data_IF_291912479935
#
_entry.id   IF_291912479935
#
_cell.length_a   1.000
_cell.length_b   1.000
_cell.length_c   1.000
_cell.angle_alpha   90.00
_cell.angle_beta   90.00
_cell.angle_gamma   90.00
#
_symmetry.space_group_name_H-M   'P 1'
#
loop_
_entity.id
_entity.type
_entity.pdbx_description
1 polymer ?
#
# COMPACT_ATOMS: atom_id res chain seq x y z
N UNK A 1 60.91 28.30 -41.57
CA UNK A 1 60.28 27.29 -40.25
C UNK A 1 59.22 27.69 -39.95
N UNK A 2 58.29 26.95 -40.73
CA UNK A 2 57.05 27.58 -40.45
C UNK A 2 56.44 26.51 -39.70
N UNK A 3 55.57 27.37 -38.80
CA UNK A 3 55.12 26.22 -37.27
C UNK A 3 53.40 26.28 -37.73
N UNK A 4 53.33 25.31 -38.26
CA UNK A 4 51.44 25.19 -38.47
C UNK A 4 50.75 24.64 -36.94
N UNK A 5 49.84 25.44 -36.58
CA UNK A 5 48.75 25.69 -35.52
C UNK A 5 48.04 24.77 -36.30
N UNK A 6 47.88 23.42 -35.25
CA UNK A 6 46.50 22.64 -35.50
C UNK A 6 45.55 23.01 -34.62
N UNK A 7 44.40 23.54 -35.13
CA UNK A 7 42.84 24.00 -34.39
C UNK A 7 42.61 22.46 -34.17
N UNK A 8 42.14 22.42 -32.97
CA UNK A 8 41.64 20.66 -32.41
C UNK A 8 40.42 21.58 -32.60
N UNK A 9 39.32 21.07 -33.21
CA UNK A 9 38.06 21.03 -33.15
C UNK A 9 37.17 19.95 -32.27
N UNK A 10 36.57 20.73 -30.86
CA UNK A 10 35.74 20.02 -30.31
C UNK A 10 34.96 19.34 -30.92
N UNK A 11 34.94 17.94 -30.88
CA UNK A 11 33.66 17.39 -31.34
C UNK A 11 32.42 16.96 -30.10
N UNK A 12 31.12 18.23 -30.48
CA UNK A 12 30.26 17.98 -29.57
C UNK A 12 29.61 16.80 -29.45
N UNK A 13 29.44 16.21 -28.35
CA UNK A 13 28.94 14.91 -28.00
C UNK A 13 27.87 14.88 -28.30
N UNK A 14 27.35 13.93 -29.51
CA UNK A 14 26.58 13.55 -29.94
C UNK A 14 25.36 12.89 -28.84
N UNK A 15 24.74 13.57 -28.14
CA UNK A 15 23.95 12.56 -26.86
C UNK A 15 23.24 11.34 -27.59
N UNK A 16 23.48 10.17 -27.60
CA UNK A 16 22.96 9.41 -27.95
C UNK A 16 21.53 8.62 -27.42
N UNK A 17 20.57 9.06 -28.53
CA UNK A 17 18.84 8.48 -28.05
C UNK A 17 18.69 8.06 -26.83
N UNK A 18 18.09 8.28 -26.14
CA UNK A 18 17.82 7.83 -24.91
C UNK A 18 16.69 6.21 -25.42
N UNK A 19 17.59 5.57 -24.55
CA UNK A 19 16.67 3.85 -24.74
C UNK A 19 15.02 3.98 -24.41
N UNK A 20 14.21 4.17 -25.36
CA UNK A 20 12.41 4.00 -24.86
C UNK A 20 12.56 3.71 -23.23
N UNK A 21 13.02 3.01 -22.24
CA UNK A 21 13.27 2.59 -21.31
C UNK A 21 13.65 3.75 -20.20
N UNK A 22 14.78 4.83 -20.55
CA UNK A 22 15.41 5.55 -19.90
C UNK A 22 14.78 7.09 -19.82
N UNK A 23 13.75 7.18 -21.01
CA UNK A 23 13.07 8.16 -21.67
C UNK A 23 11.60 8.00 -20.41
N UNK A 24 10.92 7.15 -20.10
CA UNK A 24 9.92 6.59 -19.22
C UNK A 24 10.27 6.98 -18.08
N UNK A 25 11.44 6.80 -17.51
CA UNK A 25 11.95 6.74 -16.39
C UNK A 25 11.90 7.96 -16.20
N UNK A 26 12.84 8.91 -16.56
CA UNK A 26 12.89 10.38 -16.88
C UNK A 26 11.54 11.07 -16.67
N UNK A 27 10.77 10.72 -17.86
CA UNK A 27 9.01 11.05 -17.37
C UNK A 27 8.68 10.89 -15.92
N UNK A 28 8.37 9.73 -15.64
CA UNK A 28 7.58 9.89 -14.34
C UNK A 28 8.35 10.12 -13.90
N UNK A 29 9.72 10.40 -13.30
CA UNK A 29 10.11 11.34 -12.04
C UNK A 29 9.56 12.45 -12.17
N UNK A 30 10.04 13.50 -13.47
CA UNK A 30 9.81 14.56 -13.53
C UNK A 30 8.34 15.16 -13.61
N UNK A 31 7.35 14.56 -13.80
CA UNK A 31 6.44 14.47 -13.62
C UNK A 31 5.57 14.69 -12.26
N UNK A 32 5.99 13.13 -11.56
CA UNK A 32 5.75 12.84 -10.07
C UNK A 32 6.74 14.39 -9.12
N UNK A 33 7.94 14.55 -9.76
CA UNK A 33 8.24 15.71 -8.96
C UNK A 33 7.44 17.17 -9.16
N UNK A 34 6.86 17.40 -10.03
CA UNK A 34 6.46 18.60 -10.16
C UNK A 34 4.77 18.48 -9.28
N UNK A 35 4.10 17.37 -9.40
CA UNK A 35 3.03 17.53 -9.00
C UNK A 35 3.18 17.12 -7.61
N UNK A 36 4.11 17.15 -6.59
CA UNK A 36 4.83 16.87 -5.28
C UNK A 36 5.06 18.34 -4.63
N UNK A 37 5.95 18.74 -5.81
CA UNK A 37 5.83 20.07 -5.33
C UNK A 37 5.38 21.00 -3.96
N UNK A 38 6.16 21.66 -3.27
CA UNK A 38 5.15 21.83 -1.96
C UNK A 38 4.56 20.87 -1.07
N UNK A 39 4.30 19.59 -1.95
CA UNK A 39 3.04 18.55 -1.16
C UNK A 39 3.92 17.69 -0.70
N UNK A 40 5.38 17.04 -0.96
CA UNK A 40 6.22 16.30 -0.75
C UNK A 40 6.17 15.53 0.81
N UNK A 41 6.15 16.59 2.19
CA UNK A 41 6.48 16.54 3.34
C UNK A 41 5.33 16.14 4.11
N UNK A 42 3.83 16.65 3.73
CA UNK A 42 2.46 16.21 4.33
C UNK A 42 2.23 14.45 4.33
N UNK A 43 3.32 13.97 3.33
CA UNK A 43 3.08 12.48 3.19
C UNK A 43 4.14 11.74 4.47
N UNK A 44 4.89 12.59 4.92
CA UNK A 44 6.09 11.71 5.95
C UNK A 44 5.46 10.99 6.45
N UNK A 45 5.80 10.27 6.47
CA UNK A 45 5.25 9.40 8.25
C UNK A 45 6.02 9.58 9.34
N UNK A 46 4.98 10.01 10.75
CA UNK A 46 5.90 10.40 11.79
C UNK A 46 6.95 9.08 12.10
N UNK A 47 6.61 7.43 12.27
CA UNK A 47 7.30 6.47 12.78
C UNK A 47 6.71 5.83 11.47
N UNK A 48 8.06 4.27 11.57
CA UNK A 48 7.70 3.54 10.59
C UNK A 48 6.50 2.74 10.76
N UNK A 49 5.86 2.23 11.79
CA UNK A 49 4.58 1.87 11.57
C UNK A 49 3.38 2.76 10.95
N UNK A 50 3.46 3.98 11.04
CA UNK A 50 2.30 4.85 10.20
C UNK A 50 2.59 4.65 8.65
N UNK A 51 3.45 4.46 8.46
CA UNK A 51 3.87 4.14 6.49
C UNK A 51 2.96 3.02 5.85
N UNK A 52 2.25 2.12 6.74
CA UNK A 52 1.51 0.96 6.26
C UNK A 52 0.48 1.31 6.91
N UNK A 53 -0.40 2.32 7.34
CA UNK A 53 -1.45 2.20 8.33
C UNK A 53 -2.51 2.19 6.55
N UNK A 54 -3.80 1.37 7.08
CA UNK A 54 -4.56 1.13 5.52
C UNK A 54 -5.58 2.55 5.16
N UNK A 55 -5.18 3.52 5.82
CA UNK A 55 -5.60 4.86 5.98
C UNK A 55 -5.13 5.97 4.86
N UNK A 56 -3.45 5.61 5.01
CA UNK A 56 -2.61 6.51 3.86
C UNK A 56 -2.38 6.17 2.87
N UNK A 57 -2.86 5.93 1.57
CA UNK A 57 -2.88 5.78 0.37
C UNK A 57 -1.38 6.12 0.16
N UNK A 58 -0.73 6.89 0.14
CA UNK A 58 0.56 7.24 -0.32
C UNK A 58 1.47 7.62 0.75
N UNK A 59 2.41 7.71 0.76
CA UNK A 59 3.39 7.77 1.68
C UNK A 59 4.66 8.25 0.88
N UNK A 60 5.71 9.54 1.50
CA UNK A 60 6.73 9.87 0.82
C UNK A 60 7.88 9.21 2.09
N UNK A 61 9.01 9.22 1.30
CA UNK A 61 10.02 8.69 2.34
C UNK A 61 11.17 9.15 1.54
N UNK A 62 11.84 10.35 2.81
CA UNK A 62 13.24 11.24 2.54
C UNK A 62 14.47 10.84 3.46
N UNK A 63 15.55 10.82 3.27
CA UNK A 63 16.49 10.30 4.08
C UNK A 63 18.15 11.16 3.07
N UNK A 64 18.88 12.21 4.68
CA UNK A 64 19.89 12.69 3.86
C UNK A 64 21.28 11.22 3.91
N UNK A 65 20.73 10.27 5.09
CA UNK A 65 21.77 9.82 5.09
C UNK A 65 21.73 8.26 4.63
N UNK A 66 22.80 7.33 4.07
CA UNK A 66 22.46 5.83 3.66
C UNK A 66 22.04 5.56 4.78
N UNK A 67 20.91 4.25 4.28
CA UNK A 67 20.27 4.18 5.71
C UNK A 67 20.00 2.52 5.53
N UNK A 68 19.60 1.31 6.49
CA UNK A 68 19.31 -0.01 6.49
C UNK A 68 18.20 0.10 7.43
N UNK A 69 17.47 -0.60 6.55
CA UNK A 69 16.38 -0.83 7.10
C UNK A 69 16.46 -2.47 7.26
N UNK A 70 16.28 -3.10 7.94
CA UNK A 70 16.53 -3.76 8.22
C UNK A 70 15.06 -5.34 8.91
N UNK A 71 14.80 -6.42 7.85
CA UNK A 71 13.55 -6.81 8.76
C UNK A 71 12.53 -6.36 8.50
N UNK A 72 12.33 -5.34 7.45
CA UNK A 72 11.06 -4.52 7.33
C UNK A 72 9.85 -5.29 6.93
N UNK A 73 8.60 -5.57 7.73
CA UNK A 73 7.46 -6.28 7.50
C UNK A 73 6.42 -5.39 7.03
N UNK A 74 6.42 -6.11 5.64
CA UNK A 74 5.21 -5.34 4.24
C UNK A 74 3.85 -5.79 4.85
N UNK A 75 3.32 -5.09 5.37
CA UNK A 75 1.56 -5.62 6.15
C UNK A 75 0.42 -5.08 5.12
N UNK A 76 0.79 -4.77 3.56
CA UNK A 76 -0.07 -4.50 2.96
C UNK A 76 1.05 -4.24 1.51
N UNK A 77 0.83 -4.65 0.52
CA UNK A 77 1.23 -4.85 -0.65
C UNK A 77 1.69 -2.83 -1.35
N UNK A 78 2.76 -3.23 -1.92
CA UNK A 78 3.07 -1.36 -2.49
C UNK A 78 3.25 -1.28 -3.83
N UNK A 79 3.13 -0.31 -4.55
CA UNK A 79 3.93 0.78 -5.17
C UNK A 79 4.76 1.49 -5.22
N UNK A 80 5.83 1.37 -4.99
CA UNK A 80 6.81 2.36 -4.84
C UNK A 80 7.64 3.35 -6.29
N UNK A 81 7.87 4.21 -6.28
CA UNK A 81 8.89 5.05 -7.38
C UNK A 81 9.73 5.78 -6.22
N UNK A 82 11.05 5.48 -6.86
CA UNK A 82 12.32 6.23 -6.46
C UNK A 82 12.48 7.84 -7.30
N UNK A 83 12.57 9.18 -6.73
CA UNK A 83 12.36 10.22 -7.40
C UNK A 83 13.85 10.43 -7.11
N UNK A 84 14.92 10.06 -6.26
CA UNK A 84 16.17 10.54 -6.14
C UNK A 84 16.71 9.91 -5.25
N UNK A 85 17.57 9.60 -5.68
CA UNK A 85 19.00 8.50 -5.48
C UNK A 85 18.54 7.43 -5.89
N UNK A 86 18.78 6.11 -4.80
CA UNK A 86 18.89 4.74 -5.04
C UNK A 86 18.58 3.57 -3.89
N UNK A 87 18.25 2.60 -4.47
CA UNK A 87 17.89 1.73 -3.38
C UNK A 87 17.80 0.15 -3.56
N UNK A 88 18.70 -0.45 -2.49
CA UNK A 88 18.75 -2.34 -2.80
C UNK A 88 17.50 -2.60 -1.79
N UNK A 89 17.60 -3.69 -2.42
CA UNK A 89 16.10 -4.50 -1.71
C UNK A 89 17.27 -5.90 -2.02
N UNK A 90 17.09 -6.35 -0.40
CA UNK A 90 17.20 -8.33 -0.08
C UNK A 90 16.26 -9.04 -0.08
N UNK A 91 15.72 -9.80 -1.24
CA UNK A 91 14.66 -10.22 -1.14
C UNK A 91 15.02 -11.62 -1.63
N UNK A 92 14.91 -12.86 -0.91
CA UNK A 92 14.41 -13.78 -1.33
C UNK A 92 16.09 -14.81 -1.55
N UNK A 93 17.38 -14.21 -0.89
CA UNK A 93 18.31 -14.71 -1.29
C UNK A 93 19.04 -13.16 -2.50
N UNK A 94 18.40 -12.58 -2.98
CA UNK A 94 18.66 -12.00 -4.15
C UNK A 94 18.94 -10.40 -3.85
N UNK A 95 19.50 -9.74 -4.20
CA UNK A 95 19.77 -8.10 -4.26
C UNK A 95 19.68 -7.49 -5.88
N UNK A 96 18.51 -6.32 -5.80
CA UNK A 96 17.93 -5.44 -6.57
C UNK A 96 18.70 -4.26 -6.37
N UNK A 97 19.09 -4.10 -7.43
CA UNK A 97 19.67 -2.04 -7.41
C UNK A 97 18.56 -1.97 -8.09
N UNK A 98 18.17 -0.77 -7.33
CA UNK A 98 17.05 0.40 -7.85
C UNK A 98 17.85 1.76 -7.75
N UNK A 99 16.79 2.72 -9.12
CA UNK A 99 17.52 4.24 -9.00
C UNK A 99 15.98 4.82 -9.71
N UNK A 100 16.92 6.15 -9.98
CA UNK A 100 15.40 7.46 -9.29
C UNK A 100 14.44 6.99 -11.05
N UNK A 101 13.28 7.03 -11.02
CA UNK A 101 12.77 6.72 -12.11
C UNK A 101 11.95 5.11 -12.33
N UNK A 102 12.62 4.02 -11.41
CA UNK A 102 12.39 2.75 -11.45
C UNK A 102 10.93 2.98 -10.34
N UNK A 103 9.88 1.86 -10.86
CA UNK A 103 8.91 1.65 -10.21
C UNK A 103 8.97 -0.06 -10.22
N UNK A 104 8.15 0.01 -8.54
CA UNK A 104 8.46 -1.36 -8.20
C UNK A 104 7.11 -1.89 -7.05
N UNK A 105 6.87 -3.39 -7.25
CA UNK A 105 6.04 -3.82 -6.29
C UNK A 105 6.73 -4.78 -5.30
N UNK A 106 5.85 -4.52 -4.13
CA UNK A 106 6.51 -5.40 -2.92
C UNK A 106 5.28 -6.44 -2.26
N UNK A 107 4.79 -7.51 -2.54
CA UNK A 107 3.78 -8.34 -1.99
C UNK A 107 3.52 -7.76 -0.19
N UNK A 108 2.29 -7.88 0.10
CA UNK A 108 2.23 -8.07 1.34
C UNK A 108 2.70 -9.10 2.17
N UNK A 109 2.91 -9.75 3.71
CA UNK A 109 3.09 -10.43 4.56
C UNK A 109 4.98 -10.88 3.74
N UNK A 110 5.84 -10.19 3.04
CA UNK A 110 6.97 -10.74 2.89
C UNK A 110 7.91 -9.62 4.28
N UNK A 111 9.00 -10.14 4.49
CA UNK A 111 10.05 -9.45 5.18
C UNK A 111 11.56 -8.92 4.25
N UNK A 112 11.92 -7.59 4.44
CA UNK A 112 12.77 -7.75 3.25
C UNK A 112 14.11 -6.45 3.87
N UNK A 113 14.82 -6.51 3.50
CA UNK A 113 16.15 -5.87 4.04
C UNK A 113 16.17 -4.62 3.15
N UNK A 114 16.11 -3.32 3.00
CA UNK A 114 16.34 -2.09 2.38
C UNK A 114 17.12 -1.40 2.32
N UNK A 115 18.16 -1.16 1.65
CA UNK A 115 19.20 0.34 2.09
C UNK A 115 18.78 1.33 0.66
N UNK A 116 18.42 2.42 1.37
CA UNK A 116 18.07 3.50 0.68
C UNK A 116 19.40 4.62 0.39
N UNK A 117 19.67 4.72 -0.56
CA UNK A 117 21.21 5.45 -0.91
C UNK A 117 20.54 6.72 -1.43
N UNK A 118 21.13 7.95 -0.75
CA UNK A 118 20.64 9.73 -1.47
C UNK A 118 21.27 9.56 -2.66
N UNK A 119 21.26 10.37 -3.51
CA UNK A 119 21.58 10.57 -4.60
C UNK A 119 23.04 11.87 -4.33
N UNK A 120 23.86 11.43 -4.83
CA UNK A 120 25.13 12.64 -4.88
C UNK A 120 24.88 14.29 -4.98
N UNK A 121 24.51 14.10 -6.33
CA UNK A 121 24.79 15.63 -6.55
C UNK A 121 23.37 16.57 -5.72
N UNK A 122 22.35 15.71 -4.94
CA UNK A 122 21.17 16.59 -4.13
C UNK A 122 21.28 16.10 -2.86
N UNK A 123 21.90 15.29 -2.57
CA UNK A 123 22.25 14.72 -1.11
C UNK A 123 21.27 13.96 -0.47
N UNK A 124 19.78 13.92 -1.63
CA UNK A 124 18.78 12.86 -0.77
C UNK A 124 18.60 11.58 -1.72
N UNK A 125 17.58 11.07 -0.93
CA UNK A 125 17.18 9.72 -1.09
C UNK A 125 15.55 10.44 -1.15
N UNK A 126 14.40 10.28 -1.97
CA UNK A 126 13.49 10.80 -2.02
C UNK A 126 12.60 9.17 -2.82
N UNK A 127 11.72 8.88 -2.37
CA UNK A 127 10.25 7.88 -3.06
C UNK A 127 9.29 8.10 -2.37
N UNK A 128 8.31 8.11 -3.23
CA UNK A 128 6.70 7.66 -2.89
C UNK A 128 6.02 6.12 -3.09
N UNK A 129 5.59 6.06 -2.13
CA UNK A 129 4.53 4.68 -1.51
C UNK A 129 3.46 4.56 -1.82
N UNK A 130 2.46 4.00 -2.68
CA UNK A 130 1.04 3.84 -2.54
C UNK A 130 0.69 2.72 -2.01
N UNK A 131 0.12 2.36 -1.13
CA UNK A 131 -0.45 1.48 -0.81
C UNK A 131 -1.63 1.11 -1.04
N UNK A 132 -1.25 -0.32 -1.21
CA UNK A 132 -2.56 -1.29 -1.91
C UNK A 132 -3.00 -1.84 -0.95
N UNK A 133 -4.01 -1.63 -0.52
CA UNK A 133 -5.31 -2.23 0.70
C UNK A 133 -5.56 -3.30 -0.11
N UNK A 134 -5.99 -4.31 0.84
CA UNK A 134 -6.28 -6.04 0.61
C UNK A 134 -7.69 -6.14 0.07
N UNK A 135 -8.47 -4.89 0.76
CA UNK A 135 -9.85 -4.77 0.06
C UNK A 135 -10.13 -3.84 -1.18
N UNK A 136 -9.37 -3.44 -1.65
CA UNK A 136 -9.44 -2.99 -2.79
C UNK A 136 -8.86 -3.85 -3.87
N UNK A 137 -7.41 -4.47 -3.61
CA UNK A 137 -6.95 -5.27 -4.86
C UNK A 137 -8.10 -6.43 -5.05
N UNK A 138 -9.08 -7.32 -3.70
CA UNK A 138 -10.06 -8.01 -3.53
C UNK A 138 -11.10 -7.32 -4.71
N UNK A 139 -11.76 -6.07 -4.49
CA UNK A 139 -12.68 -5.54 -5.01
C UNK A 139 -12.35 -5.25 -6.87
N UNK A 140 -10.84 -5.06 -7.49
CA UNK A 140 -10.44 -4.84 -8.07
C UNK A 140 -10.11 -6.08 -9.09
N UNK A 141 -9.97 -7.04 -8.45
CA UNK A 141 -10.11 -8.57 -8.88
C UNK A 141 -11.38 -9.43 -9.48
N UNK A 142 -12.65 -8.24 -8.67
CA UNK A 142 -13.82 -9.17 -8.57
C UNK A 142 -14.52 -8.13 -10.06
N UNK A 143 -13.46 -6.63 -10.11
CA UNK A 143 -14.64 -6.38 -11.06
C UNK A 143 -14.22 -6.16 -12.27
N UNK A 144 -12.09 -7.10 -12.25
CA UNK A 144 -11.77 -6.72 -13.71
C UNK A 144 -11.64 -8.37 -13.74
N UNK A 145 -12.33 -9.30 -14.11
CA UNK A 145 -11.96 -11.06 -13.99
C UNK A 145 -11.20 -11.49 -14.60
N UNK A 146 -10.79 -10.48 -16.03
CA UNK A 146 -10.38 -10.20 -17.45
C UNK A 146 -8.98 -10.47 -17.19
N UNK A 147 -8.85 -9.42 -16.24
CA UNK A 147 -7.12 -8.95 -16.40
C UNK A 147 -7.11 -9.80 -15.03
N UNK A 148 -7.32 -10.27 -14.29
CA UNK A 148 -7.31 -11.61 -13.47
C UNK A 148 -6.21 -12.67 -14.25
N UNK A 149 -6.92 -13.47 -15.04
CA UNK A 149 -7.21 -14.83 -16.24
C UNK A 149 -5.96 -14.22 -17.00
N UNK A 150 -5.44 -13.19 -17.88
CA UNK A 150 -4.55 -13.10 -18.61
C UNK A 150 -3.00 -12.94 -17.56
N UNK A 151 -3.64 -12.14 -16.21
CA UNK A 151 -1.87 -12.57 -15.35
C UNK A 151 -1.78 -14.06 -15.53
N UNK A 152 -2.40 -14.89 -15.65
CA UNK A 152 -1.73 -16.19 -15.04
C UNK A 152 -0.79 -17.17 -16.24
N UNK A 153 -1.04 -16.61 -17.06
CA UNK A 153 -0.12 -16.74 -18.56
C UNK A 153 1.54 -16.68 -18.22
N UNK A 154 1.94 -15.69 -17.92
CA UNK A 154 3.66 -15.27 -17.85
C UNK A 154 4.28 -15.91 -16.49
N UNK A 155 5.69 -16.68 -16.87
CA UNK A 155 6.46 -17.06 -15.93
C UNK A 155 6.74 -15.37 -14.64
N UNK A 156 6.40 -15.83 -13.46
CA UNK A 156 5.92 -14.52 -12.65
C UNK A 156 7.97 -14.28 -12.28
N UNK A 157 8.27 -13.30 -12.71
CA UNK A 157 9.38 -12.95 -12.38
C UNK A 157 9.57 -12.53 -10.80
N UNK A 158 10.51 -13.04 -10.02
CA UNK A 158 10.81 -12.57 -8.85
C UNK A 158 11.01 -10.93 -8.78
N UNK A 159 11.36 -10.68 -9.92
CA UNK A 159 12.01 -8.77 -9.90
C UNK A 159 11.30 -8.21 -8.89
N UNK A 160 10.82 -7.19 -7.99
CA UNK A 160 10.21 -6.45 -7.50
C UNK A 160 10.39 -5.15 -8.91
N UNK A 161 11.10 -5.08 -9.49
CA UNK A 161 10.55 -3.72 -10.80
C UNK A 161 9.53 -4.36 -11.80
N UNK A 162 8.93 -3.64 -11.88
CA UNK A 162 7.22 -3.07 -12.92
C UNK A 162 7.93 -2.26 -13.67
N UNK A 163 8.10 -2.79 -15.32
CA UNK A 163 7.32 -2.56 -16.44
C UNK A 163 7.03 -1.06 -16.37
N UNK A 164 7.00 -0.01 -16.53
CA UNK A 164 6.74 1.19 -16.89
C UNK A 164 6.35 1.61 -18.63
N UNK A 165 4.95 1.93 -18.49
CA UNK A 165 4.41 2.33 -19.59
C UNK A 165 4.07 4.17 -19.77
N UNK A 166 3.69 4.40 -20.83
CA UNK A 166 3.22 5.50 -20.91
C UNK A 166 1.66 5.92 -20.31
N UNK A 167 1.06 4.99 -19.88
CA UNK A 167 0.01 4.89 -19.84
C UNK A 167 -0.05 4.83 -18.03
N UNK A 168 0.74 3.86 -17.48
CA UNK A 168 1.10 3.60 -16.65
C UNK A 168 1.51 5.14 -15.76
N UNK A 169 2.08 5.78 -16.21
CA UNK A 169 2.61 6.98 -15.99
C UNK A 169 1.47 7.54 -15.74
N UNK A 170 0.21 8.32 -16.65
CA UNK A 170 -0.47 9.28 -16.76
C UNK A 170 -1.35 8.63 -15.89
N UNK A 171 -1.52 7.14 -15.27
CA UNK A 171 -2.63 6.68 -14.28
C UNK A 171 -1.93 7.14 -12.48
N UNK A 172 -0.60 6.68 -12.95
CA UNK A 172 0.00 6.59 -11.62
C UNK A 172 0.00 8.99 -11.35
N UNK A 173 0.43 9.24 -12.22
CA UNK A 173 0.36 10.89 -11.73
C UNK A 173 -0.46 11.53 -11.25
N UNK A 174 -1.89 11.07 -11.54
CA UNK A 174 -3.79 11.48 -11.38
C UNK A 174 -3.86 10.77 -10.41
N UNK A 175 -3.29 9.54 -9.78
CA UNK A 175 -3.51 9.23 -8.53
C UNK A 175 -2.54 9.67 -7.71
N UNK A 176 -1.40 9.90 -7.59
CA UNK A 176 -0.81 10.79 -6.78
C UNK A 176 -1.41 12.42 -6.68
N UNK A 177 -1.45 13.13 -7.65
CA UNK A 177 -2.19 13.99 -8.00
C UNK A 177 -3.40 14.29 -6.90
N UNK A 178 -4.48 13.72 -7.40
CA UNK A 178 -5.59 13.86 -6.73
C UNK A 178 -5.35 13.21 -5.67
N UNK A 179 -4.81 12.54 -5.10
CA UNK A 179 -4.38 12.48 -3.43
C UNK A 179 -3.80 13.66 -2.82
N UNK A 180 -2.40 14.58 -3.74
CA UNK A 180 -1.79 15.58 -2.93
C UNK A 180 -3.24 17.03 -3.12
N UNK A 181 -3.56 16.87 -3.71
CA UNK A 181 -4.45 17.97 -3.98
C UNK A 181 -5.87 17.55 -5.26
N UNK A 182 -6.43 17.05 -4.35
CA UNK A 182 -8.59 16.42 -4.60
C UNK A 182 -9.05 17.77 -5.21
N UNK A 183 -9.47 17.33 -6.25
CA UNK A 183 -10.44 18.31 -7.32
C UNK A 183 -11.19 18.95 -6.59
N UNK A 184 -11.57 20.38 -6.52
CA UNK A 184 -12.35 21.60 -6.11
C UNK A 184 -13.99 20.80 -6.01
N UNK A 185 -14.70 20.84 -4.58
CA UNK A 185 -15.98 20.12 -4.49
C UNK A 185 -16.13 19.17 -4.33
N UNK A 186 -15.03 18.37 -4.19
CA UNK A 186 -14.92 16.65 -3.79
C UNK A 186 -14.42 16.54 -2.75
N UNK A 187 -15.41 16.22 -1.63
CA UNK A 187 -14.85 16.12 -0.48
C UNK A 187 -15.41 14.64 0.36
N UNK A 188 -15.08 14.32 1.44
CA UNK A 188 -15.17 13.04 1.81
C UNK A 188 -15.47 11.61 1.40
N UNK A 189 -16.69 10.92 1.89
CA UNK A 189 -16.27 10.18 1.14
C UNK A 189 -16.42 10.00 -0.35
N UNK A 190 -16.54 11.14 -1.33
CA UNK A 190 -17.02 11.10 -2.31
C UNK A 190 -15.55 11.19 -3.18
N UNK A 191 -14.61 12.02 -2.41
CA UNK A 191 -13.04 12.20 -2.40
C UNK A 191 -12.13 10.65 -2.47
N UNK A 192 -12.43 9.93 -1.62
CA UNK A 192 -12.17 8.47 -0.93
C UNK A 192 -12.38 7.19 -1.81
N UNK A 193 -13.53 7.86 -2.68
CA UNK A 193 -13.74 6.77 -3.86
C UNK A 193 -13.36 7.46 -4.97
N UNK A 194 -12.69 8.30 -5.37
CA UNK A 194 -11.91 8.94 -6.47
C UNK A 194 -10.79 8.49 -6.04
N UNK A 195 -9.96 8.61 -4.94
CA UNK A 195 -8.97 8.14 -5.00
C UNK A 195 -8.92 6.45 -4.71
N UNK A 196 -9.80 5.66 -4.24
CA UNK A 196 -9.55 4.07 -4.69
C UNK A 196 -10.34 4.03 -6.27
N UNK A 197 -10.72 4.70 -6.88
CA UNK A 197 -10.91 4.84 -8.21
C UNK A 197 -9.32 4.61 -9.42
N UNK A 198 -8.84 5.74 -8.72
CA UNK A 198 -7.80 6.38 -9.17
C UNK A 198 -6.31 4.88 -9.06
N UNK A 199 -6.55 4.41 -7.48
CA UNK A 199 -5.56 3.10 -7.47
C UNK A 199 -6.16 1.91 -8.20
N UNK A 200 -7.38 1.88 -8.57
CA UNK A 200 -8.09 0.66 -9.04
C UNK A 200 -7.29 1.14 -11.01
N UNK A 201 -7.24 1.97 -11.23
CA UNK A 201 -7.11 2.21 -12.74
C UNK A 201 -5.00 1.93 -12.13
N UNK A 202 -4.26 2.70 -11.35
CA UNK A 202 -3.13 1.77 -11.22
C UNK A 202 -2.75 0.41 -11.26
N UNK A 203 -3.93 -0.27 -10.70
CA UNK A 203 -3.26 -1.67 -10.80
C UNK A 203 -3.57 -2.24 -11.83
N UNK A 204 -4.78 -1.72 -12.36
CA UNK A 204 -4.90 -2.48 -13.72
C UNK A 204 -3.39 -2.76 -14.97
N UNK A 205 -2.99 -1.22 -15.06
CA UNK A 205 -1.89 -1.19 -15.51
C UNK A 205 -0.56 -2.69 -15.25
N UNK A 206 -0.78 -3.06 -13.98
CA UNK A 206 0.05 -3.50 -13.50
C UNK A 206 -0.57 -5.13 -12.89
N UNK A 207 -1.57 -5.11 -13.52
CA UNK A 207 -3.05 -6.26 -12.96
C UNK A 207 -1.96 -7.93 -13.21
N UNK A 208 -1.52 -8.51 -14.02
CA UNK A 208 -0.62 -9.70 -13.91
C UNK A 208 0.44 -9.83 -12.92
N UNK A 209 0.90 -8.71 -12.39
CA UNK A 209 1.57 -8.89 -11.33
C UNK A 209 1.22 -8.87 -9.48
N UNK A 210 -0.24 -7.47 -9.78
CA UNK A 210 -0.53 -7.23 -8.41
C UNK A 210 -1.78 -8.66 -8.09
N UNK A 211 -2.49 -8.59 -9.21
CA UNK A 211 -3.92 -9.55 -9.23
C UNK A 211 -3.65 -10.89 -9.33
N UNK A 212 -2.49 -11.52 -9.63
CA UNK A 212 -2.35 -13.09 -9.85
C UNK A 212 -1.14 -13.78 -8.97
N UNK A 213 -0.43 -13.11 -8.59
CA UNK A 213 0.95 -13.15 -7.65
C UNK A 213 0.15 -14.03 -6.38
N UNK A 214 0.65 -15.06 -5.74
CA UNK A 214 -0.16 -15.82 -4.57
C UNK A 214 0.68 -14.83 -3.16
N UNK A 215 1.07 -14.01 -3.90
CA UNK A 215 1.96 -13.10 -2.86
C UNK A 215 1.26 -11.56 -2.78
N UNK A 216 -0.03 -11.40 -4.12
CA UNK A 216 -0.61 -10.32 -4.38
C UNK A 216 -1.65 -10.94 -3.39
N UNK A 217 -2.37 -10.96 -3.37
CA UNK A 217 -3.37 -11.61 -2.75
C UNK A 217 -3.31 -11.82 -1.46
N UNK A 218 -3.65 -10.83 -0.45
CA UNK A 218 -3.75 -10.62 0.93
C UNK A 218 -3.89 -12.07 1.78
N UNK A 219 -3.20 -12.23 2.83
CA UNK A 219 -3.36 -13.59 3.45
C UNK A 219 -4.64 -14.22 3.79
N UNK A 220 -5.33 -14.88 3.88
CA UNK A 220 -6.57 -15.36 4.28
C UNK A 220 -7.13 -14.97 5.43
N UNK A 221 -5.87 -14.13 6.06
CA UNK A 221 -6.52 -13.74 7.63
C UNK A 221 -6.61 -12.18 7.39
N UNK A 222 -6.40 -11.64 6.08
CA UNK A 222 -6.25 -9.94 5.79
C UNK A 222 -7.63 -10.30 5.03
N UNK A 223 -8.01 -10.78 3.97
CA UNK A 223 -9.53 -11.45 3.26
C UNK A 223 -10.15 -11.60 4.11
N UNK A 224 -9.75 -12.54 5.44
CA UNK A 224 -11.35 -12.07 6.75
C UNK A 224 -11.22 -11.07 7.33
N UNK A 225 -10.46 -10.85 7.94
CA UNK A 225 -10.49 -9.38 8.49
C UNK A 225 -11.20 -7.85 7.57
N UNK A 226 -11.03 -8.22 6.22
CA UNK A 226 -12.06 -7.55 5.45
C UNK A 226 -13.47 -7.57 5.47
N UNK A 227 -14.16 -9.11 5.04
CA UNK A 227 -15.48 -9.25 5.32
C UNK A 227 -15.72 -8.52 6.78
N UNK A 228 -15.20 -9.11 7.93
CA UNK A 228 -15.43 -8.97 9.30
C UNK A 228 -15.59 -7.52 9.39
N UNK A 229 -14.92 -6.60 9.10
CA UNK A 229 -14.95 -5.21 9.56
C UNK A 229 -15.67 -4.40 8.64
N UNK A 230 -16.33 -4.78 7.19
CA UNK A 230 -17.80 -4.63 6.77
C UNK A 230 -18.69 -4.64 7.65
N UNK A 231 -18.85 -5.60 7.96
CA UNK A 231 -20.26 -5.76 8.89
C UNK A 231 -20.17 -6.46 10.51
N UNK A 232 -19.01 -5.50 11.18
CA UNK A 232 -18.79 -6.16 12.67
C UNK A 232 -19.93 -6.32 13.82
N UNK A 233 -21.20 -5.65 13.21
CA UNK A 233 -22.41 -6.26 13.89
C UNK A 233 -22.94 -7.80 13.58
N UNK A 234 -22.49 -8.21 12.23
CA UNK A 234 -23.21 -9.19 11.94
C UNK A 234 -22.79 -10.57 12.73
N UNK A 235 -23.68 -11.86 13.00
CA UNK A 235 -23.46 -12.58 13.57
C UNK A 235 -22.80 -13.99 12.79
N UNK A 236 -21.68 -13.29 12.25
CA UNK A 236 -20.83 -13.83 11.57
C UNK A 236 -20.38 -15.52 12.29
N UNK A 237 -20.24 -16.42 11.33
CA UNK A 237 -19.35 -18.16 11.37
C UNK A 237 -18.47 -17.99 10.18
N UNK A 238 -17.81 -18.93 10.00
CA UNK A 238 -16.85 -19.36 9.70
C UNK A 238 -17.29 -19.53 8.34
N UNK A 239 -18.48 -20.45 8.17
CA UNK A 239 -19.31 -21.06 7.21
C UNK A 239 -19.68 -19.79 6.22
N UNK A 240 -20.32 -18.83 6.75
CA UNK A 240 -20.89 -17.19 6.13
C UNK A 240 -19.68 -16.87 5.04
N UNK A 241 -18.56 -17.37 5.43
CA UNK A 241 -17.11 -16.43 4.50
C UNK A 241 -16.94 -17.89 3.11
N UNK A 242 -17.68 -18.89 3.51
CA UNK A 242 -17.35 -20.22 2.01
C UNK A 242 -17.80 -19.43 0.66
N UNK A 243 -18.74 -18.89 0.23
CA UNK A 243 -19.15 -18.10 -0.79
C UNK A 243 -18.18 -17.19 -1.02
N UNK A 244 -18.03 -16.11 -0.04
CA UNK A 244 -17.29 -14.94 -0.21
C UNK A 244 -15.64 -15.31 -0.22
N UNK A 245 -15.09 -16.40 0.04
CA UNK A 245 -13.90 -16.68 -0.10
C UNK A 245 -13.56 -17.71 -1.44
N UNK A 246 -14.47 -18.39 -1.26
CA UNK A 246 -14.31 -19.66 -2.53
C UNK A 246 -13.71 -20.88 -1.61
N UNK A 247 -13.73 -20.67 -0.33
CA UNK A 247 -13.32 -21.79 0.12
C UNK A 247 -13.91 -22.48 1.29
N UNK A 248 -14.37 -23.65 1.62
CA UNK A 248 -14.88 -24.92 3.03
C UNK A 248 -14.35 -23.76 4.03
N UNK A 249 -15.19 -23.89 4.97
CA UNK A 249 -15.40 -23.52 6.74
C UNK A 249 -13.22 -24.36 7.52
N UNK A 250 -13.42 -25.86 6.73
CA UNK A 250 -12.19 -26.36 6.99
C UNK A 250 -10.86 -26.16 6.66
N UNK A 251 -11.11 -25.47 5.43
CA UNK A 251 -9.95 -25.20 4.88
C UNK A 251 -9.82 -23.80 4.99
N UNK A 252 -10.90 -22.76 5.69
CA UNK A 252 -10.39 -21.58 6.25
C UNK A 252 -9.79 -21.54 7.33
N UNK A 253 -10.39 -22.51 8.49
CA UNK A 253 -9.92 -22.40 9.47
C UNK A 253 -8.52 -23.45 9.61
N UNK A 254 -7.89 -23.93 8.95
CA UNK A 254 -6.69 -24.53 9.15
C UNK A 254 -6.02 -23.22 7.99
N UNK A 255 -5.84 -22.72 7.41
CA UNK A 255 -5.33 -21.38 6.79
C UNK A 255 -4.90 -20.46 8.01
N UNK A 256 -6.24 -19.91 8.62
CA UNK A 256 -6.00 -19.07 9.84
C UNK A 256 -5.11 -19.66 10.63
N UNK A 257 -5.14 -21.19 11.43
CA UNK A 257 -4.74 -21.63 12.21
C UNK A 257 -2.72 -21.81 11.49
N UNK A 258 -2.52 -21.69 10.59
CA UNK A 258 -1.19 -21.28 9.65
C UNK A 258 -0.42 -20.52 10.18
N UNK A 259 -1.56 -19.10 9.76
CA UNK A 259 -1.39 -17.34 9.90
C UNK A 259 -0.98 -17.43 11.60
N UNK A 260 -1.33 -17.84 12.35
CA UNK A 260 -1.24 -18.05 14.08
C UNK A 260 -2.71 -17.27 14.53
N UNK A 261 -3.80 -17.41 13.68
CA UNK A 261 -5.25 -16.72 13.64
C UNK A 261 -6.24 -18.06 14.25
N UNK A 262 -7.20 -17.08 14.84
CA UNK A 262 -8.16 -17.76 14.81
C UNK A 262 -9.49 -16.68 14.47
N UNK A 263 -10.86 -17.43 13.69
CA UNK A 263 -12.13 -16.80 13.21
C UNK A 263 -12.92 -15.78 14.42
N UNK A 264 -12.55 -16.46 15.33
CA UNK A 264 -13.63 -16.00 16.66
C UNK A 264 -12.23 -14.56 17.11
N UNK A 265 -11.19 -14.81 17.38
CA UNK A 265 -10.24 -13.48 17.81
C UNK A 265 -9.94 -12.07 16.26
N UNK A 266 -10.18 -12.75 15.17
CA UNK A 266 -10.58 -11.82 14.00
C UNK A 266 -12.18 -10.79 14.39
N UNK A 267 -12.58 -11.41 14.57
CA UNK A 267 -14.21 -11.28 14.68
C UNK A 267 -13.98 -10.17 15.99
N UNK A 268 -13.43 -10.59 17.12
CA UNK A 268 -13.78 -9.39 18.00
C UNK A 268 -12.94 -8.72 17.92
N UNK A 269 -11.73 -8.75 17.10
CA UNK A 269 -11.03 -7.24 16.77
C UNK A 269 -11.39 -6.51 15.89
N UNK A 270 -12.26 -6.74 15.02
CA UNK A 270 -12.94 -6.04 13.91
C UNK A 270 -14.19 -5.30 15.18
N UNK A 271 -14.99 -5.77 15.58
CA UNK A 271 -15.57 -5.37 16.42
C UNK A 271 -15.27 -4.40 17.84
N UNK A 272 -14.36 -4.50 18.42
CA UNK A 272 -13.12 -3.90 19.09
C UNK A 272 -12.82 -2.37 18.03
N UNK A 273 -12.17 -2.49 16.70
CA UNK A 273 -11.92 -1.35 16.22
C UNK A 273 -13.13 -0.36 15.50
N UNK A 274 -14.20 -1.07 15.74
CA UNK A 274 -15.72 -0.15 15.33
C UNK A 274 -15.76 0.75 16.80
N UNK A 275 -15.59 -0.50 18.20
CA UNK A 275 -16.11 0.51 19.36
C UNK A 275 -14.83 1.97 19.18
N UNK A 276 -13.87 1.27 19.52
CA UNK A 276 -13.08 2.49 19.41
C UNK A 276 -13.10 3.46 18.36
N UNK A 277 -14.20 3.97 17.22
CA UNK A 277 -14.47 4.53 16.67
C UNK A 277 -15.57 5.30 17.24
N UNK A 278 -16.70 4.91 17.79
CA UNK A 278 -17.98 5.24 18.10
C UNK A 278 -17.86 5.88 19.61
N UNK A 279 -16.56 5.19 20.28
CA UNK A 279 -16.47 5.89 21.90
C UNK A 279 -16.33 7.22 22.11
N UNK A 280 -15.45 7.74 21.48
CA UNK A 280 -15.11 9.10 21.55
C UNK A 280 -17.00 10.42 21.42
N UNK A 281 -17.39 9.83 20.55
CA UNK A 281 -18.67 10.32 20.32
C UNK A 281 -19.95 10.05 21.61
N UNK A 282 -19.89 11.53 22.40
CA UNK A 282 -20.69 11.21 23.42
C UNK A 282 -22.20 11.09 23.45
N UNK A 283 -22.79 11.58 22.28
CA UNK A 283 -24.06 11.27 21.85
C UNK A 283 -24.31 9.82 22.37
N UNK A 284 -23.52 8.91 21.72
CA UNK A 284 -23.83 7.50 21.49
C UNK A 284 -24.11 7.04 23.06
N UNK A 285 -24.67 6.30 23.64
CA UNK A 285 -24.84 5.42 24.99
C UNK A 285 -23.92 3.96 24.60
N UNK A 286 -23.26 3.64 26.25
CA UNK A 286 -22.63 2.41 26.19
C UNK A 286 -23.49 1.15 25.43
N UNK A 287 -24.45 1.17 25.70
CA UNK A 287 -25.43 0.34 25.40
C UNK A 287 -26.02 0.36 24.10
N UNK A 288 -26.14 1.25 23.33
CA UNK A 288 -25.90 1.28 21.76
C UNK A 288 -24.59 1.45 20.92
N UNK A 289 -23.48 1.86 22.06
CA UNK A 289 -22.30 1.07 21.00
C UNK A 289 -22.02 -0.33 20.85
N UNK A 290 -22.39 -1.26 22.39
CA UNK A 290 -22.02 -2.56 21.85
C UNK A 290 -23.43 -3.24 21.12
N UNK A 291 -24.28 -2.71 21.37
CA UNK A 291 -25.58 -3.47 19.21
C UNK A 291 -25.33 -3.31 18.66
N UNK A 292 -24.42 -1.97 18.18
CA UNK A 292 -23.77 -1.60 17.12
C UNK A 292 -22.36 -2.47 16.68
N UNK A 293 -21.85 -2.96 17.36
CA UNK A 293 -20.96 -3.74 17.63
C UNK A 293 -21.23 -4.86 17.30
N UNK A 294 -22.62 -5.44 17.50
CA UNK A 294 -23.03 -6.88 17.53
C UNK A 294 -22.84 -7.74 18.70
N UNK A 295 -22.49 -7.30 20.00
CA UNK A 295 -23.03 -7.44 21.66
C UNK A 295 -24.55 -7.35 21.63
N UNK A 296 -25.06 -8.54 22.02
CA UNK A 296 -26.29 -8.97 22.31
C UNK A 296 -26.50 -8.05 23.87
N UNK A 297 -25.46 -7.67 24.93
CA UNK A 297 -25.43 -7.90 25.72
C UNK A 297 -24.21 -6.63 26.34
N UNK A 298 -24.58 -5.88 27.03
CA UNK A 298 -23.32 -4.59 27.26
C UNK A 298 -22.47 -4.91 28.44
N UNK A 299 -22.84 -5.90 29.06
CA UNK A 299 -21.75 -6.73 30.27
C UNK A 299 -20.45 -7.49 29.49
N UNK A 300 -21.35 -8.23 28.42
CA UNK A 300 -20.70 -9.07 27.02
C UNK A 300 -19.63 -8.01 26.68
N UNK A 301 -19.91 -7.13 26.06
CA UNK A 301 -18.65 -6.12 25.42
C UNK A 301 -18.07 -5.76 26.53
N UNK A 302 -18.30 -4.81 27.40
CA UNK A 302 -17.84 -4.30 28.68
C UNK A 302 -16.59 -5.51 28.91
N UNK A 303 -16.76 -6.37 29.37
CA UNK A 303 -15.92 -7.81 29.69
C UNK A 303 -14.84 -8.09 28.41
N UNK A 304 -15.65 -8.03 27.10
CA UNK A 304 -14.36 -7.97 26.08
C UNK A 304 -13.82 -7.02 25.48
N UNK A 305 -13.94 -5.88 25.88
CA UNK A 305 -13.28 -4.31 25.62
C UNK A 305 -12.33 -4.61 26.97
N UNK A 306 -12.64 -4.49 27.95
CA UNK A 306 -11.90 -4.48 29.24
C UNK A 306 -10.20 -5.76 29.09
N UNK A 307 -10.66 -6.94 28.60
CA UNK A 307 -10.04 -8.06 28.18
C UNK A 307 -8.65 -7.85 27.17
N UNK A 308 -9.12 -6.90 26.09
CA UNK A 308 -8.68 -6.88 24.89
C UNK A 308 -7.89 -5.37 24.87
N UNK A 309 -8.36 -4.37 25.64
CA UNK A 309 -7.58 -3.12 25.77
C UNK A 309 -7.25 -2.55 26.94
N UNK A 310 -7.19 -3.76 28.72
CA UNK A 310 -7.04 -3.64 29.45
C UNK A 310 -7.87 -2.38 30.36
N UNK A 311 -8.83 -1.43 29.91
CA UNK A 311 -9.92 -0.89 30.19
C UNK A 311 -11.14 -0.91 30.22
N UNK A 312 -11.63 -0.13 30.51
CA UNK A 312 -13.61 -0.51 30.14
C UNK A 312 -13.63 0.93 29.80
N UNK A 313 -14.72 0.89 28.60
CA UNK A 313 -15.28 1.34 27.20
C UNK A 313 -15.43 2.84 27.91
N UNK A 314 -15.74 2.80 29.23
CA UNK A 314 -15.85 4.24 30.12
C UNK A 314 -14.87 5.16 30.10
N UNK A 315 -13.82 4.53 30.51
CA UNK A 315 -12.91 4.78 30.98
C UNK A 315 -11.86 4.97 29.49
N UNK A 316 -12.06 4.55 28.62
CA UNK A 316 -11.66 4.57 27.35
C UNK A 316 -12.25 5.78 26.30
N UNK A 317 -13.68 6.40 26.58
CA UNK A 317 -14.28 7.69 26.35
C UNK A 317 -13.55 8.97 27.06
N UNK A 318 -13.21 8.50 28.27
CA UNK A 318 -12.86 9.99 28.80
C UNK A 318 -11.00 10.11 28.52
N UNK A 319 -10.41 9.12 27.81
CA UNK A 319 -9.23 9.33 27.56
C UNK A 319 -8.80 10.19 26.18
N UNK A 320 -9.83 9.63 25.32
CA UNK A 320 -10.15 9.82 23.66
C UNK A 320 -10.91 11.31 23.46
#
# INVERSE_FOLDING_TARGET
MTATLTTFSAKRSTARPESGPEQLRRQLRQRLKSVLAGHFDRFIPKNLDDTFRPITTLTSLITRRREHIARLQLRQAVIGVILEGAKEIHLGGEIWHLRAGDCLLLPAGIEIDVVNVPDEASGYYRAIVLNLPAALILRTAAAYPAAVANGTTGNQSQSPLLPVTAAAIDSLVHAVQDIATPPAGITGDLARQLIEHRVMEVMLHFAGRILVGRNALPAITDRVRIHLRSHPERAWTAADLDAELNMSEATLRRQLKADGQGFKKLLDDARMDLAKRLLPDRALSIDSIALTCGYAARGKFEQRFRKLLGMTPQRFRLTS
#
